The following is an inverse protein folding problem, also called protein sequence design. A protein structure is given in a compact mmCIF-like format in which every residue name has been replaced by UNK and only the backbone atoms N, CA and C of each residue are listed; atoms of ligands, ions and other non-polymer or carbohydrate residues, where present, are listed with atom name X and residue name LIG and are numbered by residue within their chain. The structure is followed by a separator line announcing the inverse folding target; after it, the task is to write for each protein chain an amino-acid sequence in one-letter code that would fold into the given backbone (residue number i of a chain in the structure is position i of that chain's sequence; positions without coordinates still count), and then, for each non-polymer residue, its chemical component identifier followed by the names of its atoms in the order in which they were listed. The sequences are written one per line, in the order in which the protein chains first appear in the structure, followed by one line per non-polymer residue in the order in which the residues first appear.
data_IF_810954378947
#
_entry.id   IF_810954378947
#
_cell.length_a   1.000
_cell.length_b   1.000
_cell.length_c   1.000
_cell.angle_alpha   90.00
_cell.angle_beta   90.00
_cell.angle_gamma   90.00
#
_symmetry.space_group_name_H-M   'P 1'
#
loop_
_entity.id
_entity.type
_entity.pdbx_description
1 polymer ?
#
# COMPACT_ATOMS: atom_id res chain seq x y z
N UNK A 1 4.78 -14.37 9.60
CA UNK A 1 4.91 -13.60 8.61
C UNK A 1 3.31 -14.01 7.88
N UNK A 2 2.92 -12.98 7.10
CA UNK A 2 1.40 -13.48 6.10
C UNK A 2 1.76 -13.87 4.83
N UNK A 3 1.30 -14.23 3.78
CA UNK A 3 1.25 -14.71 2.57
C UNK A 3 0.60 -13.47 1.73
N UNK A 4 0.89 -12.94 1.12
CA UNK A 4 0.30 -11.72 -0.15
C UNK A 4 -0.61 -12.76 -1.39
N UNK A 5 -1.27 -12.51 -1.56
CA UNK A 5 -1.96 -12.88 -2.39
C UNK A 5 -2.58 -11.23 -3.78
N UNK A 6 -1.99 -12.04 -4.92
CA UNK A 6 -2.33 -10.80 -5.98
C UNK A 6 -3.13 -11.43 -7.07
N UNK A 7 -4.08 -10.66 -7.41
CA UNK A 7 -5.03 -11.08 -8.89
C UNK A 7 -5.08 -9.99 -9.64
N UNK A 8 -4.09 -9.86 -10.65
CA UNK A 8 -3.89 -9.20 -12.01
C UNK A 8 -5.54 -8.19 -12.47
N UNK A 9 -6.29 -9.97 -12.59
CA UNK A 9 -6.97 -9.20 -13.16
C UNK A 9 -8.12 -8.64 -12.86
N UNK A 10 -8.54 -9.07 -11.43
CA UNK A 10 -9.61 -7.78 -10.67
C UNK A 10 -8.89 -6.80 -9.72
N UNK A 11 -7.20 -6.81 -10.43
CA UNK A 11 -6.66 -5.45 -9.45
C UNK A 11 -6.89 -5.92 -7.91
N UNK A 12 -6.73 -7.00 -7.43
CA UNK A 12 -6.67 -7.17 -5.89
C UNK A 12 -5.31 -7.02 -5.57
N UNK A 13 -5.18 -6.96 -4.41
CA UNK A 13 -4.12 -7.15 -3.39
C UNK A 13 -4.39 -7.27 -2.53
N UNK A 14 -4.47 -8.70 -1.60
CA UNK A 14 -4.56 -8.78 -0.48
C UNK A 14 -3.37 -9.68 0.40
N UNK A 15 -3.48 -9.51 1.45
CA UNK A 15 -2.47 -9.89 2.48
C UNK A 15 -3.10 -10.96 3.36
N UNK A 16 -3.10 -12.08 3.62
CA UNK A 16 -3.86 -13.02 4.17
C UNK A 16 -2.81 -13.68 5.49
N UNK A 17 -3.17 -13.88 6.68
CA UNK A 17 -2.14 -14.06 8.16
C UNK A 17 -3.15 -14.26 8.74
N UNK A 18 -2.74 -15.18 9.93
CA UNK A 18 -3.34 -16.03 10.51
C UNK A 18 -2.86 -14.95 12.32
N UNK A 19 -3.83 -14.19 13.03
CA UNK A 19 -3.80 -13.64 14.34
C UNK A 19 -3.52 -14.83 15.46
N UNK A 20 -3.14 -14.46 16.67
CA UNK A 20 -2.73 -15.08 17.52
C UNK A 20 -3.77 -16.13 18.31
N UNK A 21 -4.96 -16.32 17.61
CA UNK A 21 -5.79 -16.58 18.67
C UNK A 21 -6.43 -17.63 17.36
N UNK A 22 -5.63 -17.79 15.89
CA UNK A 22 -5.76 -18.82 14.82
C UNK A 22 -6.87 -18.18 14.22
N UNK A 23 -7.67 -16.64 13.82
CA UNK A 23 -8.06 -16.32 12.91
C UNK A 23 -7.29 -16.15 11.43
N UNK A 24 -7.79 -16.38 11.01
CA UNK A 24 -7.74 -15.76 9.59
C UNK A 24 -7.97 -14.56 9.05
N UNK A 25 -7.01 -13.61 8.79
CA UNK A 25 -7.71 -12.00 8.69
C UNK A 25 -6.63 -11.62 7.30
N UNK A 26 -7.94 -10.87 6.22
CA UNK A 26 -6.76 -10.61 5.10
C UNK A 26 -7.42 -8.92 5.36
N UNK A 27 -6.47 -8.44 4.64
CA UNK A 27 -6.68 -6.84 4.51
C UNK A 27 -5.95 -6.29 3.23
N UNK A 28 -6.12 -5.44 2.46
CA UNK A 28 -6.12 -5.20 0.98
C UNK A 28 -6.74 -4.34 0.52
N UNK A 29 -6.98 -4.34 -0.68
CA UNK A 29 -7.71 -3.66 -1.83
C UNK A 29 -8.18 -4.34 -2.94
N UNK A 30 -9.12 -4.60 -3.51
CA UNK A 30 -10.12 -5.04 -4.63
C UNK A 30 -10.26 -4.25 -5.48
N UNK A 31 -9.82 -4.25 -6.58
CA UNK A 31 -9.89 -3.45 -7.55
C UNK A 31 -9.80 -1.75 -7.07
N UNK A 32 -10.06 -0.84 -7.76
CA UNK A 32 -10.24 0.38 -7.76
C UNK A 32 -11.26 0.98 -6.20
N UNK A 33 -12.16 0.50 -6.21
CA UNK A 33 -13.15 0.91 -5.70
C UNK A 33 -13.63 0.19 -4.26
N UNK A 34 -12.81 -1.07 -3.87
CA UNK A 34 -13.03 -2.07 -2.22
C UNK A 34 -11.82 -2.08 -1.46
N UNK A 35 -12.03 -1.55 -0.44
CA UNK A 35 -11.40 -2.10 0.18
C UNK A 35 -11.35 -3.38 1.63
N UNK A 36 -10.63 -4.22 1.73
CA UNK A 36 -11.02 -5.36 3.19
C UNK A 36 -9.76 -4.82 4.28
N UNK A 37 -10.22 -5.05 5.35
CA UNK A 37 -9.87 -4.08 6.76
C UNK A 37 -10.83 -5.52 7.49
N UNK A 38 -9.35 -6.24 8.26
CA UNK A 38 -9.89 -7.13 9.64
C UNK A 38 -10.88 -6.39 10.35
N UNK A 39 -11.79 -7.43 10.90
CA UNK A 39 -12.36 -6.49 12.34
C UNK A 39 -11.59 -6.37 13.52
N UNK A 40 -11.79 -5.39 14.24
CA UNK A 40 -10.93 -4.74 15.58
C UNK A 40 -11.41 -6.53 16.34
N UNK A 41 -10.45 -6.95 17.12
CA UNK A 41 -10.42 -8.33 18.11
C UNK A 41 -11.74 -8.19 18.96
N UNK A 42 -12.00 -7.30 19.63
CA UNK A 42 -13.18 -7.03 20.42
C UNK A 42 -14.30 -7.06 19.65
N UNK A 43 -14.45 -6.88 18.36
CA UNK A 43 -16.09 -6.59 17.75
C UNK A 43 -16.13 -8.36 17.25
N UNK A 44 -14.81 -8.69 17.05
CA UNK A 44 -14.68 -10.75 16.50
C UNK A 44 -15.12 -11.40 17.78
N UNK A 45 -14.63 -11.42 18.93
CA UNK A 45 -15.21 -11.65 19.91
C UNK A 45 -16.66 -11.51 20.36
N UNK A 46 -17.19 -10.47 19.91
CA UNK A 46 -18.18 -9.99 19.95
C UNK A 46 -19.23 -11.09 19.41
N UNK A 47 -18.92 -10.99 17.82
CA UNK A 47 -19.99 -11.57 16.85
C UNK A 47 -19.50 -13.30 17.26
N UNK A 48 -18.66 -14.05 17.41
CA UNK A 48 -18.23 -15.03 17.77
C UNK A 48 -19.09 -15.84 19.14
N UNK A 49 -19.59 -14.47 20.33
CA UNK A 49 -20.18 -15.01 21.10
C UNK A 49 -21.94 -15.29 20.74
N UNK A 50 -22.06 -14.02 19.91
CA UNK A 50 -23.24 -14.22 19.90
C UNK A 50 -24.07 -14.95 18.68
N UNK A 51 -23.25 -15.73 18.08
CA UNK A 51 -23.69 -16.92 16.79
C UNK A 51 -22.89 -18.04 17.36
N UNK A 52 -24.10 -18.71 17.68
CA UNK A 52 -23.61 -19.94 18.59
C UNK A 52 -24.44 -21.01 17.92
N UNK A 53 -24.33 -20.97 16.34
CA UNK A 53 -24.24 -21.74 15.23
C UNK A 53 -23.44 -22.79 14.90
N UNK A 54 -24.27 -24.13 15.93
CA UNK A 54 -23.53 -25.46 15.75
C UNK A 54 -23.21 -26.20 14.17
N UNK A 55 -22.19 -26.07 13.56
CA UNK A 55 -22.60 -26.57 12.49
C UNK A 55 -20.88 -27.13 11.73
N UNK A 56 -20.31 -28.13 11.55
CA UNK A 56 -18.78 -28.46 11.72
C UNK A 56 -18.70 -28.72 10.09
N UNK A 57 -18.69 -27.23 9.13
CA UNK A 57 -18.11 -26.65 8.13
C UNK A 57 -17.41 -25.19 8.46
N UNK A 58 -16.14 -25.41 8.51
CA UNK A 58 -15.31 -24.66 8.22
C UNK A 58 -15.28 -22.88 8.82
N UNK A 59 -16.44 -22.53 9.66
CA UNK A 59 -16.95 -21.01 9.86
C UNK A 59 -16.24 -19.81 9.54
N UNK A 60 -16.07 -19.42 8.47
CA UNK A 60 -15.60 -17.76 7.92
C UNK A 60 -16.73 -16.99 8.72
N UNK A 61 -16.28 -16.92 10.38
CA UNK A 61 -16.80 -16.02 10.95
C UNK A 61 -16.57 -14.80 9.79
N UNK A 62 -17.57 -13.91 9.88
CA UNK A 62 -16.75 -12.57 9.13
C UNK A 62 -16.07 -11.34 9.92
N UNK A 63 -14.81 -12.47 9.76
CA UNK A 63 -13.68 -11.23 10.27
C UNK A 63 -13.72 -9.95 9.89
N UNK A 64 -13.85 -9.79 8.60
CA UNK A 64 -13.22 -9.03 7.82
C UNK A 64 -14.64 -7.92 7.28
N UNK A 65 -14.46 -6.44 7.20
CA UNK A 65 -15.37 -5.41 6.47
C UNK A 65 -14.70 -5.42 5.19
N UNK A 66 -15.74 -5.01 4.16
CA UNK A 66 -15.48 -4.62 2.76
C UNK A 66 -16.10 -3.53 2.52
N UNK A 67 -15.74 -2.52 2.27
CA UNK A 67 -16.47 -0.90 2.23
C UNK A 67 -16.06 -0.48 0.76
N UNK A 68 -16.76 0.45 0.25
CA UNK A 68 -16.68 0.92 -0.97
C UNK A 68 -15.77 2.35 -1.24
N UNK A 69 -14.92 2.83 -1.36
CA UNK A 69 -14.41 4.14 -1.07
C UNK A 69 -15.62 4.94 -1.54
N UNK A 70 -15.27 5.98 -0.80
CA UNK A 70 -16.34 7.15 -1.33
C UNK A 70 -14.79 8.06 -2.22
N UNK A 71 -15.46 7.65 -3.84
CA UNK A 71 -14.23 9.00 -4.35
C UNK A 71 -15.29 10.51 -4.79
N UNK A 72 -14.46 11.23 -4.18
CA UNK A 72 -15.41 12.50 -5.12
C UNK A 72 -13.90 12.89 -6.30
N UNK A 73 -15.13 12.90 -7.15
CA UNK A 73 -14.41 13.24 -8.57
C UNK A 73 -13.47 14.63 -8.51
N UNK A 74 -13.90 15.10 -7.77
CA UNK A 74 -13.02 16.77 -7.74
C UNK A 74 -11.16 16.60 -7.17
N UNK A 75 -11.23 15.29 -6.84
CA UNK A 75 -9.46 14.87 -6.33
C UNK A 75 -8.73 14.46 -7.54
N UNK A 76 -8.61 15.13 -8.56
CA UNK A 76 -7.70 14.39 -9.78
C UNK A 76 -6.00 13.46 -8.88
N UNK A 77 -5.75 13.99 -7.99
CA UNK A 77 -4.84 13.90 -7.31
C UNK A 77 -5.12 12.21 -6.01
N UNK A 78 -6.30 11.68 -5.90
CA UNK A 78 -6.38 10.27 -5.34
C UNK A 78 -5.11 9.48 -6.10
N UNK A 79 -4.95 8.69 -5.27
CA UNK A 79 -3.47 7.59 -5.41
C UNK A 79 -4.08 6.76 -6.39
N UNK A 80 -5.44 6.92 -6.58
CA UNK A 80 -5.96 5.77 -7.93
C UNK A 80 -6.92 6.36 -8.98
N UNK A 81 -7.05 7.61 -9.09
CA UNK A 81 -7.54 8.53 -10.38
C UNK A 81 -6.67 7.65 -11.72
N UNK A 82 -7.33 7.57 -12.69
CA UNK A 82 -6.71 7.47 -14.42
C UNK A 82 -6.02 8.48 -14.06
N UNK A 83 -4.71 7.67 -14.39
CA UNK A 83 -3.84 8.10 -14.71
C UNK A 83 -3.56 8.33 -16.19
N UNK A 84 -4.22 9.19 -16.97
CA UNK A 84 -4.14 9.70 -18.45
C UNK A 84 -2.94 9.57 -18.65
N UNK A 85 -2.06 9.09 -19.99
CA UNK A 85 -0.49 9.30 -20.19
C UNK A 85 -0.48 10.72 -21.38
N UNK A 86 0.06 11.77 -20.50
CA UNK A 86 -0.06 12.93 -20.81
C UNK A 86 0.12 14.35 -19.72
N UNK A 87 -0.74 13.96 -17.93
CA UNK A 87 -0.71 14.85 -17.47
C UNK A 87 0.32 14.52 -16.22
N UNK A 88 1.87 13.62 -16.74
CA UNK A 88 2.88 14.81 -16.37
C UNK A 88 3.39 15.88 -16.17
N UNK A 89 2.25 17.06 -15.77
CA UNK A 89 3.18 18.72 -15.84
C UNK A 89 4.32 18.82 -15.47
N UNK A 90 5.16 18.62 -16.69
CA UNK A 90 6.64 19.10 -16.97
C UNK A 90 6.45 20.39 -16.47
N UNK A 91 6.94 21.11 -15.65
CA UNK A 91 6.70 22.53 -15.41
C UNK A 91 7.24 23.51 -16.43
N UNK A 92 6.51 23.55 -17.09
CA UNK A 92 6.68 24.77 -18.44
C UNK A 92 7.98 25.75 -18.20
N UNK A 93 8.96 25.62 -17.52
CA UNK A 93 10.19 26.59 -17.83
C UNK A 93 10.00 26.55 -19.50
N UNK A 94 9.40 27.71 -19.83
CA UNK A 94 9.95 28.56 -20.66
C UNK A 94 10.80 29.71 -21.09
N UNK A 95 11.92 29.17 -21.07
CA UNK A 95 13.40 29.71 -20.99
C UNK A 95 13.81 28.87 -22.19
N UNK A 96 14.48 29.59 -23.47
CA UNK A 96 14.94 29.19 -24.42
C UNK A 96 16.20 28.36 -24.15
N UNK A 97 16.42 27.44 -24.42
CA UNK A 97 17.49 26.88 -24.92
C UNK A 97 17.55 25.81 -26.17
N UNK A 98 17.75 26.60 -27.33
CA UNK A 98 18.95 26.30 -28.22
C UNK A 98 19.12 25.10 -28.53
N UNK A 99 18.52 24.03 -29.75
CA UNK A 99 19.60 22.86 -30.04
C UNK A 99 20.32 22.21 -29.09
N UNK A 100 20.11 21.30 -28.16
CA UNK A 100 20.97 19.87 -28.05
C UNK A 100 20.05 18.91 -28.37
N UNK A 101 19.90 18.82 -29.97
CA UNK A 101 19.39 17.03 -30.03
C UNK A 101 19.71 15.79 -29.32
N UNK A 102 19.80 15.91 -28.23
CA UNK A 102 20.08 14.99 -26.97
C UNK A 102 19.09 13.58 -28.15
N UNK A 103 19.69 12.93 -28.89
CA UNK A 103 18.66 11.43 -28.49
C UNK A 103 18.29 10.71 -27.39
N UNK A 104 17.31 11.46 -27.34
CA UNK A 104 17.00 10.88 -25.54
C UNK A 104 16.41 9.19 -25.80
N UNK A 105 17.26 9.11 -25.12
CA UNK A 105 16.80 6.98 -24.71
C UNK A 105 15.15 7.36 -24.65
N UNK A 106 14.71 6.59 -25.53
CA UNK A 106 13.19 6.08 -25.13
C UNK A 106 13.49 5.28 -24.24
N UNK A 107 12.33 5.64 -23.08
CA UNK A 107 11.98 4.79 -21.90
C UNK A 107 11.88 3.22 -22.42
N UNK A 108 12.51 2.79 -21.12
CA UNK A 108 12.83 0.95 -22.12
C UNK A 108 10.81 0.98 -21.58
N UNK A 109 10.36 -0.06 -22.44
CA UNK A 109 8.70 -0.44 -22.66
C UNK A 109 8.88 -0.84 -21.00
N UNK A 110 9.54 -1.65 -20.47
CA UNK A 110 9.45 -2.02 -18.43
C UNK A 110 10.33 -1.10 -17.78
N UNK A 111 10.29 -0.89 -16.76
CA UNK A 111 10.40 0.43 -15.66
C UNK A 111 10.67 -0.51 -14.34
N UNK A 112 12.02 -0.86 -13.95
CA UNK A 112 11.86 -1.59 -12.29
C UNK A 112 12.56 -1.04 -11.37
N UNK A 113 11.98 -0.01 -10.87
CA UNK A 113 12.10 0.91 -9.76
C UNK A 113 12.58 -0.07 -8.26
N UNK A 114 13.50 0.14 -7.86
CA UNK A 114 14.03 -0.12 -6.82
C UNK A 114 13.68 1.35 -5.75
N UNK A 115 13.16 0.10 -4.29
CA UNK A 115 12.58 1.56 -3.92
C UNK A 115 13.41 0.78 -2.05
N UNK A 116 13.79 2.20 -1.19
CA UNK A 116 14.18 1.44 0.05
C UNK A 116 13.56 2.62 1.08
N UNK A 117 12.69 1.72 2.26
CA UNK A 117 11.67 2.41 2.69
C UNK A 117 12.09 2.64 4.08
N UNK A 118 12.33 3.73 4.60
CA UNK A 118 12.54 4.30 6.30
C UNK A 118 11.74 4.62 6.74
N UNK A 119 11.49 4.18 7.75
CA UNK A 119 10.34 4.31 9.21
C UNK A 119 11.39 4.83 10.18
N UNK A 120 10.76 6.19 10.67
CA UNK A 120 11.07 6.75 11.91
C UNK A 120 10.60 6.27 12.72
N UNK A 121 10.72 6.68 14.68
CA UNK A 121 10.38 6.35 15.41
C UNK A 121 8.74 6.31 15.83
N UNK A 122 8.47 7.39 15.36
CA UNK A 122 7.10 7.72 15.45
C UNK A 122 5.90 6.84 14.70
N UNK A 123 6.60 6.36 13.29
CA UNK A 123 5.76 5.70 12.54
C UNK A 123 5.93 4.36 13.15
N UNK A 124 6.88 4.20 13.38
CA UNK A 124 7.43 2.33 14.67
C UNK A 124 6.02 2.18 15.74
N UNK A 125 6.18 3.49 16.65
CA UNK A 125 5.21 3.76 17.37
C UNK A 125 3.55 3.45 16.95
N UNK A 126 3.52 4.31 15.98
CA UNK A 126 2.09 4.66 15.60
C UNK A 126 1.54 3.20 14.90
N UNK A 127 2.50 1.95 14.49
CA UNK A 127 2.20 0.72 14.22
C UNK A 127 2.31 -0.47 15.59
N UNK A 128 2.44 0.36 17.19
CA UNK A 128 2.03 -0.64 18.21
C UNK A 128 3.25 -1.38 18.65
N UNK A 129 4.16 -0.88 18.06
CA UNK A 129 6.22 -1.15 18.80
C UNK A 129 6.43 -2.09 17.82
N UNK A 130 5.72 -3.01 17.24
CA UNK A 130 5.62 -4.35 16.12
C UNK A 130 6.05 -4.06 14.90
N UNK A 131 7.35 -5.39 14.83
CA UNK A 131 7.75 -5.06 13.63
C UNK A 131 7.28 -5.95 12.63
N UNK A 132 6.47 -6.66 13.20
CA UNK A 132 5.44 -7.81 12.11
C UNK A 132 4.76 -6.68 11.51
N UNK A 133 3.59 -5.73 12.61
CA UNK A 133 2.63 -4.92 11.50
C UNK A 133 3.20 -4.25 10.73
N UNK A 134 3.99 -3.29 10.95
CA UNK A 134 4.90 -2.23 10.42
C UNK A 134 5.20 -3.00 9.22
N UNK A 135 5.93 -3.89 9.60
CA UNK A 135 6.78 -4.73 7.44
C UNK A 135 5.13 -5.23 7.13
N UNK A 136 4.38 -5.25 7.61
CA UNK A 136 3.26 -6.21 7.04
C UNK A 136 2.49 -4.92 6.15
N UNK A 137 2.09 -3.80 6.94
CA UNK A 137 1.76 -2.26 6.75
C UNK A 137 2.12 -1.81 5.34
N UNK A 138 3.74 -1.88 5.52
CA UNK A 138 4.19 -1.88 4.34
C UNK A 138 4.57 -2.52 2.85
N UNK A 139 4.69 -3.80 3.01
CA UNK A 139 4.14 -4.53 1.77
C UNK A 139 3.25 -4.43 1.29
N UNK A 140 2.04 -4.65 2.28
CA UNK A 140 0.24 -4.14 1.93
C UNK A 140 0.28 -2.88 0.64
N UNK A 141 1.08 -1.54 1.34
CA UNK A 141 0.74 -0.23 0.64
C UNK A 141 1.94 -1.15 -0.34
N UNK A 142 2.97 -0.97 -0.70
CA UNK A 142 3.72 -0.95 -1.96
C UNK A 142 2.65 -1.61 -2.95
N UNK A 143 2.21 -2.92 -2.40
CA UNK A 143 2.07 -4.13 -3.19
C UNK A 143 0.63 -3.04 -4.22
N UNK A 144 -0.13 -2.13 -3.18
CA UNK A 144 -1.02 -1.45 -3.79
C UNK A 144 -0.77 -0.81 -4.73
N UNK A 145 0.33 0.23 -4.27
CA UNK A 145 0.75 1.11 -5.67
C UNK A 145 1.35 0.22 -6.46
N UNK A 146 1.99 -0.93 -6.76
CA UNK A 146 2.33 -1.87 -8.25
C UNK A 146 1.08 -1.80 -8.66
N UNK A 147 -0.19 -2.08 -8.06
CA UNK A 147 -0.80 -2.45 -8.74
C UNK A 147 -1.15 -1.24 -9.64
N UNK A 148 -1.40 0.30 -8.91
CA UNK A 148 -1.55 1.25 -9.66
C UNK A 148 -0.60 1.80 -10.94
N UNK A 149 0.55 1.17 -10.63
CA UNK A 149 1.54 1.39 -11.79
C UNK A 149 0.85 0.69 -13.30
N UNK A 150 0.42 -0.41 -12.68
CA UNK A 150 -0.06 -0.97 -13.66
C UNK A 150 -1.35 -0.59 -14.38
N UNK A 151 -1.73 0.18 -14.13
CA UNK A 151 -3.16 1.25 -14.68
C UNK A 151 -2.58 2.16 -15.78
N UNK A 152 -1.03 2.45 -15.76
CA UNK A 152 -0.60 3.20 -16.69
C UNK A 152 -0.37 2.82 -17.71
N UNK A 153 -0.74 3.34 -18.82
CA UNK A 153 -0.86 3.16 -20.39
C UNK A 153 0.40 3.16 -20.89
N UNK A 154 1.37 3.79 -20.49
CA UNK A 154 2.73 4.01 -20.59
C UNK A 154 3.53 3.19 -20.36
N UNK A 155 5.44 3.02 -19.96
CA UNK A 155 5.88 2.21 -19.66
C UNK A 155 5.83 0.92 -18.84
N UNK A 156 5.58 -0.32 -18.65
CA UNK A 156 5.20 -1.29 -17.58
C UNK A 156 6.16 -0.92 -16.48
N UNK A 157 5.35 -0.70 -15.28
CA UNK A 157 6.57 -0.27 -13.86
C UNK A 157 6.51 -1.43 -13.37
N UNK A 158 7.24 -2.01 -12.76
CA UNK A 158 7.19 -2.97 -11.79
C UNK A 158 8.22 -2.80 -10.51
N UNK A 159 7.88 -2.51 -9.29
CA UNK A 159 8.22 -1.80 -8.28
C UNK A 159 8.69 -3.01 -7.51
N UNK A 160 9.88 -3.00 -6.82
CA UNK A 160 10.60 -3.98 -6.06
C UNK A 160 11.18 -3.25 -4.89
N UNK A 161 11.02 -4.19 -3.63
CA UNK A 161 11.50 -3.13 -2.29
C UNK A 161 13.08 -3.60 -2.21
N UNK A 162 14.10 -2.90 -2.10
CA UNK A 162 15.31 -3.14 -1.99
C UNK A 162 15.48 -3.58 -0.14
N UNK A 163 14.81 -3.04 0.27
CA UNK A 163 14.90 -2.91 1.90
C UNK A 163 13.78 -2.50 2.56
N UNK A 164 13.70 -2.50 4.13
CA UNK A 164 12.98 -1.83 4.92
C UNK A 164 13.63 -1.60 6.31
N UNK A 165 14.22 -0.14 6.43
CA UNK A 165 14.45 0.05 7.58
C UNK A 165 13.55 0.45 8.81
N UNK A 166 13.92 0.08 9.81
CA UNK A 166 12.84 0.71 11.14
C UNK A 166 13.57 1.19 12.18
N UNK A 167 12.99 2.41 12.56
CA UNK A 167 13.77 3.41 13.57
C UNK A 167 13.23 2.78 14.88
N UNK A 168 14.34 1.76 15.75
CA UNK A 168 13.49 1.55 16.77
C UNK A 168 13.75 2.55 17.88
N UNK A 169 14.54 3.48 18.00
CA UNK A 169 14.57 4.30 19.08
C UNK A 169 14.67 5.95 17.82
N UNK A 170 14.12 7.19 18.97
CA UNK A 170 14.42 8.36 18.52
C UNK A 170 15.57 8.73 18.04
N UNK A 171 16.83 7.97 18.89
CA UNK A 171 18.26 8.80 17.90
C UNK A 171 18.52 7.62 16.93
N UNK A 172 18.20 6.69 16.48
CA UNK A 172 18.60 5.62 15.73
C UNK A 172 18.64 6.21 14.27
N UNK A 173 17.51 7.28 13.84
CA UNK A 173 17.79 7.88 12.44
C UNK A 173 17.98 9.62 12.75
N UNK A 174 18.48 10.03 13.41
CA UNK A 174 18.90 10.98 13.73
C UNK A 174 19.19 12.37 12.86
N UNK A 175 19.73 11.87 11.38
CA UNK A 175 18.89 12.83 10.66
C UNK A 175 17.27 13.16 9.63
N UNK A 176 16.79 12.03 10.67
CA UNK A 176 15.32 12.22 9.65
C UNK A 176 14.69 13.15 10.76
N UNK A 177 14.52 13.10 12.08
CA UNK A 177 14.04 13.16 13.27
C UNK A 177 14.69 15.50 13.69
N UNK A 178 15.89 15.05 13.45
CA UNK A 178 16.87 16.84 13.62
C UNK A 178 16.18 17.48 12.27
N UNK A 179 15.55 17.00 10.98
CA UNK A 179 15.17 17.86 10.12
C UNK A 179 13.80 17.97 9.87
N UNK A 180 13.06 17.18 11.00
CA UNK A 180 11.40 17.37 10.82
C UNK A 180 10.97 18.52 11.07
N UNK A 181 10.07 19.00 9.89
CA UNK A 181 9.63 20.19 9.46
C UNK A 181 7.97 20.20 10.06
N UNK A 182 7.80 21.20 11.47
CA UNK A 182 6.20 21.28 11.88
C UNK A 182 6.65 20.48 12.54
N UNK A 183 7.38 21.56 13.97
CA UNK A 183 7.64 21.60 15.22
C UNK A 183 6.15 22.91 16.10
#
# INVERSE_FOLDING_TARGET
LGETYQDVDNQAALLIHKDKDGSLLYEGTIGHDYVVRPLPKSARRRLSNDLDLGTGDGGALKSHVIYKRKYSYETPYADYALMEPGDFIHPRSKRDAEVRRRTKREAPYVIYPEILVIVDYDGYRLHGGDNVQIKRYFISFWNGVDLRYKLLKGPKVRISIAGIIISRGRDATPYLERNRVGR
#
